data_IF_953598874057
#
_entry.id   IF_953598874057
#
_cell.length_a   1.000
_cell.length_b   1.000
_cell.length_c   1.000
_cell.angle_alpha   90.00
_cell.angle_beta   90.00
_cell.angle_gamma   90.00
#
_symmetry.space_group_name_H-M   'P 1'
#
loop_
_entity.id
_entity.type
_entity.pdbx_description
1 polymer ?
#
# COMPACT_ATOMS: atom_id res chain seq x y z
N UNK A 1 -15.43 -1.24 -4.91
CA UNK A 1 -16.91 -1.40 -4.04
C UNK A 1 -16.35 -0.84 -2.79
N UNK A 2 -17.05 0.01 -1.77
CA UNK A 2 -17.20 0.42 -0.24
C UNK A 2 -18.10 -0.63 0.27
N UNK A 3 -17.29 -0.65 1.50
CA UNK A 3 -17.94 -1.62 3.04
C UNK A 3 -18.72 -0.90 3.75
N UNK A 4 -19.15 -0.84 4.47
CA UNK A 4 -19.89 -0.13 5.70
C UNK A 4 -20.74 -0.94 6.76
N UNK A 5 -18.97 -1.39 7.46
CA UNK A 5 -20.05 -2.42 8.33
C UNK A 5 -20.49 -1.68 10.04
N UNK A 6 -21.58 -1.74 10.03
CA UNK A 6 -22.28 -0.88 11.56
C UNK A 6 -23.80 -1.85 11.35
N UNK A 7 -24.12 -2.62 12.90
CA UNK A 7 -24.91 -3.33 12.92
C UNK A 7 -26.92 -2.69 12.88
N UNK A 8 -26.65 -1.29 13.16
CA UNK A 8 -27.93 -0.28 13.44
C UNK A 8 -28.35 0.53 12.48
N UNK A 9 -26.92 1.39 11.60
CA UNK A 9 -27.14 2.15 10.90
C UNK A 9 -27.26 2.02 9.44
N UNK A 10 -27.94 2.71 8.53
CA UNK A 10 -28.15 2.15 7.16
C UNK A 10 -26.59 2.83 6.37
N UNK A 11 -25.89 2.29 6.00
CA UNK A 11 -24.92 2.81 4.69
C UNK A 11 -25.54 3.97 3.99
N UNK A 12 -24.65 4.51 3.55
CA UNK A 12 -24.74 5.68 2.54
C UNK A 12 -24.68 5.81 1.19
N UNK A 13 -25.08 6.55 0.17
CA UNK A 13 -25.46 6.10 -1.22
C UNK A 13 -23.83 4.98 -1.93
N UNK A 14 -24.23 4.50 -2.63
CA UNK A 14 -22.79 3.70 -3.08
C UNK A 14 -22.17 2.50 -1.95
N UNK A 15 -22.56 2.71 -0.53
CA UNK A 15 -22.18 1.51 0.18
C UNK A 15 -22.51 0.32 0.36
N UNK A 16 -21.64 -1.23 0.30
CA UNK A 16 -22.77 -2.11 0.60
C UNK A 16 -22.28 -2.38 2.01
N UNK A 17 -24.13 -2.04 2.92
CA UNK A 17 -24.04 -2.93 4.11
C UNK A 17 -23.56 -3.95 4.50
N UNK A 18 -22.67 -4.31 5.72
CA UNK A 18 -22.89 -5.76 6.04
C UNK A 18 -22.74 -5.50 8.24
N UNK A 19 -23.36 -6.26 8.20
CA UNK A 19 -23.62 -6.59 9.94
C UNK A 19 -22.49 -6.89 10.96
N UNK A 20 -21.84 -7.85 10.41
CA UNK A 20 -20.82 -8.79 11.12
C UNK A 20 -19.90 -8.87 10.39
N UNK A 21 -18.48 -8.79 11.39
CA UNK A 21 -16.93 -9.00 10.93
C UNK A 21 -16.85 -10.14 10.16
N UNK A 22 -17.39 -11.42 9.65
CA UNK A 22 -17.26 -11.97 9.19
C UNK A 22 -17.51 -11.86 7.49
N UNK A 23 -18.69 -11.22 7.48
CA UNK A 23 -19.21 -10.57 5.96
C UNK A 23 -18.44 -9.23 5.97
N UNK A 24 -17.88 -8.36 6.24
CA UNK A 24 -17.13 -7.64 5.53
C UNK A 24 -15.41 -8.38 5.70
N UNK A 25 -15.56 -9.52 5.99
CA UNK A 25 -13.91 -9.75 5.86
C UNK A 25 -14.23 -10.82 4.78
N UNK A 26 -15.26 -11.69 4.65
CA UNK A 26 -15.51 -12.08 2.97
C UNK A 26 -15.53 -11.25 1.72
N UNK A 27 -16.08 -10.15 2.13
CA UNK A 27 -16.39 -9.03 0.91
C UNK A 27 -14.51 -8.76 1.01
N UNK A 28 -13.63 -8.54 1.86
CA UNK A 28 -12.21 -7.77 2.07
C UNK A 28 -11.43 -9.16 0.87
N UNK A 29 -11.99 -10.47 1.22
CA UNK A 29 -11.20 -11.48 0.55
C UNK A 29 -11.32 -11.48 -0.96
N UNK A 30 -12.43 -10.94 -1.40
CA UNK A 30 -12.52 -10.04 -2.86
C UNK A 30 -11.39 -9.83 -3.61
N UNK A 31 -10.40 -9.02 -2.45
CA UNK A 31 -9.70 -8.20 -3.08
C UNK A 31 -10.40 -7.16 -3.39
N UNK A 32 -11.88 -7.18 -4.29
CA UNK A 32 -12.53 -5.85 -4.97
C UNK A 32 -12.75 -4.41 -3.73
N UNK A 33 -12.62 -4.67 -2.69
CA UNK A 33 -12.89 -3.93 -1.42
C UNK A 33 -11.89 -2.22 -1.72
N UNK A 34 -12.62 -1.12 -2.14
CA UNK A 34 -11.57 0.02 -2.27
C UNK A 34 -11.82 0.58 -0.77
N UNK A 35 -13.38 0.80 -0.45
CA UNK A 35 -12.76 1.69 0.71
C UNK A 35 -13.61 0.57 2.03
N UNK A 36 -13.27 0.87 3.17
CA UNK A 36 -14.18 0.04 4.37
C UNK A 36 -14.35 1.15 5.31
N UNK A 37 -15.55 1.00 6.15
CA UNK A 37 -15.89 1.95 7.48
C UNK A 37 -16.43 1.58 8.22
N UNK A 38 -15.86 1.23 9.58
CA UNK A 38 -16.08 0.58 10.58
C UNK A 38 -16.66 1.13 11.77
N UNK A 39 -17.48 0.29 11.93
CA UNK A 39 -17.80 0.69 13.63
C UNK A 39 -17.50 -0.31 14.30
N UNK A 40 -16.90 -0.34 15.82
CA UNK A 40 -16.39 -1.41 16.64
C UNK A 40 -17.80 -1.95 17.13
N UNK A 41 -18.79 -1.47 17.80
CA UNK A 41 -20.03 -2.35 18.47
C UNK A 41 -21.04 -2.50 17.45
N UNK A 42 -20.69 -4.12 17.85
CA UNK A 42 -22.07 -4.57 16.36
C UNK A 42 -22.94 -5.26 17.61
N UNK A 43 -23.49 -5.03 18.45
CA UNK A 43 -24.56 -5.28 18.81
C UNK A 43 -24.34 -6.44 20.23
N UNK A 44 -23.28 -7.67 19.76
CA UNK A 44 -23.05 -8.86 19.99
C UNK A 44 -21.38 -9.53 19.93
N UNK A 45 -20.36 -8.58 20.99
CA UNK A 45 -19.16 -9.41 20.79
C UNK A 45 -18.63 -10.73 20.93
N UNK A 46 -19.86 -11.83 21.25
CA UNK A 46 -19.30 -12.77 21.23
C UNK A 46 -19.10 -12.97 19.11
N UNK A 47 -19.78 -12.27 18.08
CA UNK A 47 -20.04 -12.95 17.51
C UNK A 47 -18.75 -12.20 16.20
N UNK A 48 -18.69 -11.14 17.23
CA UNK A 48 -17.90 -10.14 16.88
C UNK A 48 -17.89 -8.74 16.91
N UNK A 49 -16.27 -7.98 16.71
CA UNK A 49 -16.24 -6.29 16.88
C UNK A 49 -15.74 -5.78 15.31
N UNK A 50 -15.86 -4.68 15.22
CA UNK A 50 -15.18 -4.48 14.06
C UNK A 50 -13.52 -4.16 14.72
N UNK A 51 -13.25 -4.48 15.47
CA UNK A 51 -11.88 -4.60 15.57
C UNK A 51 -11.35 -5.91 15.88
N UNK A 52 -11.93 -6.89 15.21
CA UNK A 52 -11.57 -8.38 14.80
C UNK A 52 -11.39 -7.86 13.34
N UNK A 53 -11.86 -7.35 12.30
CA UNK A 53 -11.93 -7.03 11.30
C UNK A 53 -10.53 -6.50 10.87
N UNK A 54 -9.86 -5.35 11.72
CA UNK A 54 -8.76 -4.83 11.71
C UNK A 54 -7.40 -5.94 12.08
N UNK A 55 -7.41 -7.06 13.40
CA UNK A 55 -7.14 -7.77 13.47
C UNK A 55 -6.93 -8.70 11.69
N UNK A 56 -7.75 -9.17 11.24
CA UNK A 56 -7.76 -9.91 10.45
C UNK A 56 -6.95 -9.19 9.03
N UNK A 57 -7.19 -7.91 8.76
CA UNK A 57 -6.28 -7.42 7.59
C UNK A 57 -5.24 -7.52 8.18
N UNK A 58 -4.56 -7.12 9.39
CA UNK A 58 -3.43 -6.85 9.77
C UNK A 58 -2.29 -8.11 9.19
N UNK A 59 -3.39 -9.42 9.98
CA UNK A 59 -2.93 -10.66 9.71
C UNK A 59 -3.05 -10.90 8.31
N UNK A 60 -3.22 -10.65 7.46
CA UNK A 60 -3.29 -10.81 5.72
C UNK A 60 -2.35 -9.95 5.35
N UNK A 61 -2.15 -8.58 5.50
CA UNK A 61 -1.53 -7.75 5.36
C UNK A 61 0.31 -8.30 5.63
N UNK A 62 0.77 -9.18 6.62
CA UNK A 62 2.01 -9.68 6.95
C UNK A 62 1.78 -10.95 6.70
N UNK A 63 0.85 -12.03 6.00
CA UNK A 63 1.01 -13.14 5.89
C UNK A 63 1.09 -13.59 4.18
N UNK A 64 0.15 -12.69 3.47
CA UNK A 64 -1.04 -13.12 2.32
C UNK A 64 -0.96 -12.08 1.86
N UNK A 65 0.32 -10.94 1.73
CA UNK A 65 1.22 -10.24 0.62
C UNK A 65 -0.51 -9.14 0.25
N UNK A 66 -1.24 -9.25 1.20
CA UNK A 66 -2.57 -8.69 0.81
C UNK A 66 -2.52 -7.16 1.11
N UNK A 67 -3.58 -6.46 0.10
CA UNK A 67 -3.08 -5.10 -0.35
C UNK A 67 -3.86 -4.27 0.85
N UNK A 68 -4.17 -3.65 1.77
CA UNK A 68 -5.35 -2.79 2.77
C UNK A 68 -5.91 -1.76 1.51
N UNK A 69 -6.98 -2.15 1.91
CA UNK A 69 -8.07 -0.89 1.38
C UNK A 69 -7.78 0.45 2.04
N UNK A 70 -8.49 1.41 1.65
CA UNK A 70 -8.84 2.67 2.56
C UNK A 70 -9.81 2.59 3.57
N UNK A 71 -8.75 2.72 4.90
CA UNK A 71 -10.11 2.26 6.09
C UNK A 71 -10.10 3.47 6.74
N UNK A 72 -11.30 3.53 7.15
CA UNK A 72 -12.25 4.84 7.81
C UNK A 72 -12.71 4.26 9.03
N UNK A 73 -12.74 4.94 10.03
CA UNK A 73 -13.41 4.26 11.69
C UNK A 73 -14.73 5.60 11.74
N UNK A 74 -16.16 4.95 11.90
CA UNK A 74 -17.39 5.61 12.24
C UNK A 74 -17.84 5.31 13.46
N UNK A 75 -17.11 4.78 14.25
CA UNK A 75 -17.68 4.05 15.71
C UNK A 75 -17.58 5.53 16.49
N UNK A 76 -18.60 5.82 17.59
CA UNK A 76 -19.13 6.67 18.32
C UNK A 76 -18.30 6.16 19.77
N UNK A 77 -17.79 4.66 19.74
CA UNK A 77 -17.18 4.22 20.46
C UNK A 77 -15.67 5.14 21.11
N UNK A 78 -15.46 6.39 21.88
CA UNK A 78 -14.03 6.89 21.68
C UNK A 78 -12.89 5.98 22.19
N UNK A 79 -13.22 5.32 23.06
CA UNK A 79 -11.92 4.56 23.41
C UNK A 79 -11.82 3.20 22.71
N UNK A 80 -12.85 2.45 22.02
CA UNK A 80 -12.38 1.51 21.10
C UNK A 80 -12.07 2.00 20.09
N UNK A 81 -12.56 3.62 19.40
CA UNK A 81 -12.00 4.47 17.88
C UNK A 81 -9.96 4.72 18.60
N UNK A 82 -9.48 4.82 19.43
CA UNK A 82 -8.44 4.96 19.90
C UNK A 82 -7.58 3.27 19.49
N UNK A 83 -7.86 2.47 19.85
CA UNK A 83 -7.62 1.62 19.44
C UNK A 83 -7.19 0.76 18.44
N UNK A 84 -8.94 1.14 17.43
CA UNK A 84 -8.77 0.86 16.11
C UNK A 84 -7.87 1.64 15.47
N UNK A 85 -7.47 3.07 15.66
CA UNK A 85 -6.85 4.00 14.90
C UNK A 85 -5.39 3.43 15.20
N UNK A 86 -4.70 3.04 16.26
CA UNK A 86 -3.19 2.64 16.57
C UNK A 86 -2.75 1.10 15.67
N UNK A 87 -4.46 0.20 15.39
CA UNK A 87 -4.38 -0.88 14.64
C UNK A 87 -4.07 -0.04 13.14
N UNK A 88 -4.76 0.67 12.62
CA UNK A 88 -4.51 0.75 10.81
C UNK A 88 -3.59 1.95 10.97
N UNK A 89 -2.63 2.45 11.82
CA UNK A 89 -1.03 2.88 12.07
C UNK A 89 -0.51 1.87 11.77
N UNK A 90 -0.47 0.62 12.64
CA UNK A 90 0.45 -0.93 12.28
C UNK A 90 0.31 -1.38 10.89
N UNK A 91 -1.10 -1.42 10.62
CA UNK A 91 -1.49 -2.01 9.31
C UNK A 91 -0.42 -1.46 7.93
N UNK A 92 -0.47 0.06 8.10
CA UNK A 92 0.19 1.40 7.16
C UNK A 92 1.75 0.88 7.81
N UNK A 93 1.90 1.02 8.30
CA UNK A 93 3.15 0.21 8.81
C UNK A 93 4.15 -1.11 7.70
N UNK A 94 3.47 -1.74 8.56
CA UNK A 94 3.30 -3.36 7.59
C UNK A 94 3.28 -3.26 6.31
N UNK A 95 2.62 -2.56 5.61
CA UNK A 95 1.77 -2.61 4.17
C UNK A 95 2.98 -1.38 3.54
N UNK A 96 3.64 -0.92 4.15
CA UNK A 96 4.69 0.18 3.60
C UNK A 96 6.17 -0.74 3.49
N UNK A 97 6.02 -1.54 4.45
CA UNK A 97 7.57 -2.72 5.06
C UNK A 97 7.21 -3.60 3.26
N UNK A 98 5.98 -4.07 3.27
CA UNK A 98 5.69 -4.90 2.09
C UNK A 98 6.06 -4.56 0.81
N UNK A 99 5.44 -2.99 0.40
CA UNK A 99 5.88 -2.29 -0.66
C UNK A 99 7.43 -2.21 -0.88
N UNK A 100 8.08 -2.01 0.27
CA UNK A 100 9.41 -1.61 0.34
C UNK A 100 10.00 -2.72 -0.24
N UNK A 101 9.74 -3.93 0.05
CA UNK A 101 10.45 -5.50 -0.10
C UNK A 101 10.52 -5.94 -1.32
N UNK A 102 9.42 -5.45 -1.90
CA UNK A 102 8.61 -6.14 -3.53
C UNK A 102 9.62 -4.90 -4.41
N UNK A 103 10.19 -3.27 -3.96
CA UNK A 103 10.46 -2.81 -4.61
C UNK A 103 11.93 -3.18 -4.92
N UNK A 104 12.62 -3.51 -3.37
CA UNK A 104 14.12 -4.07 -3.70
C UNK A 104 13.89 -5.17 -4.41
N UNK A 105 13.19 -6.03 -4.49
CA UNK A 105 13.46 -7.54 -5.08
C UNK A 105 13.10 -6.74 -6.66
N UNK A 106 12.55 -5.84 -7.34
CA UNK A 106 12.35 -5.96 -8.47
C UNK A 106 13.84 -4.94 -8.99
N UNK A 107 14.23 -4.34 -8.10
CA UNK A 107 15.79 -3.51 -8.51
C UNK A 107 16.52 -4.44 -8.78
N UNK A 108 17.19 -5.93 -7.60
CA UNK A 108 17.67 -6.97 -8.12
C UNK A 108 17.31 -7.69 -8.84
N UNK A 109 15.70 -7.74 -9.85
CA UNK A 109 15.54 -8.34 -10.97
C UNK A 109 16.41 -7.65 -11.98
N UNK A 110 16.35 -5.98 -11.74
CA UNK A 110 16.56 -5.54 -13.22
C UNK A 110 18.16 -5.40 -13.19
N UNK A 111 18.35 -5.76 -12.25
CA UNK A 111 20.45 -5.93 -12.20
C UNK A 111 20.50 -7.35 -12.94
N UNK A 112 19.75 -8.48 -12.21
CA UNK A 112 19.88 -9.33 -13.20
C UNK A 112 19.57 -9.75 -14.52
N UNK A 113 19.16 -8.80 -15.13
CA UNK A 113 19.14 -8.35 -16.19
C UNK A 113 19.81 -7.57 -16.97
N UNK A 114 20.75 -6.76 -16.36
CA UNK A 114 21.67 -6.08 -16.84
C UNK A 114 21.79 -4.90 -17.13
N UNK A 115 20.82 -4.13 -16.02
CA UNK A 115 20.79 -3.08 -15.69
C UNK A 115 21.51 -2.69 -14.53
N UNK A 116 22.41 -1.73 -14.51
CA UNK A 116 23.23 -1.21 -12.83
C UNK A 116 21.82 -0.35 -12.40
N UNK A 117 21.62 -0.33 -11.20
CA UNK A 117 20.67 0.41 -10.15
C UNK A 117 21.58 1.14 -9.15
N UNK A 118 21.50 3.07 -9.43
CA UNK A 118 21.85 3.36 -7.89
C UNK A 118 20.92 4.19 -7.38
N UNK A 119 20.48 3.69 -6.13
CA UNK A 119 19.85 4.27 -4.90
C UNK A 119 20.24 5.30 -4.47
N UNK A 120 19.81 6.61 -4.75
CA UNK A 120 20.39 7.78 -3.76
C UNK A 120 19.34 8.09 -2.69
N UNK A 121 19.74 7.96 -1.50
CA UNK A 121 18.83 8.98 -0.08
C UNK A 121 19.38 9.91 0.06
N UNK A 122 19.07 11.07 0.53
CA UNK A 122 19.67 12.06 0.47
C UNK A 122 19.75 12.96 -0.64
N UNK A 123 18.84 12.79 -1.50
CA UNK A 123 19.54 13.83 -2.64
C UNK A 123 19.88 15.17 -2.90
N UNK A 124 20.26 15.30 -1.82
CA UNK A 124 21.03 17.07 -1.80
C UNK A 124 21.96 17.18 -2.80
N UNK A 125 22.09 17.76 -3.77
CA UNK A 125 23.32 18.66 -4.83
C UNK A 125 23.28 19.61 -4.84
N UNK A 126 24.61 20.15 -4.72
CA UNK A 126 24.78 21.23 -4.68
C UNK A 126 24.54 22.02 -6.10
N UNK A 127 23.66 23.28 -5.90
CA UNK A 127 23.00 23.92 -7.32
C UNK A 127 21.59 23.46 -7.60
N UNK A 128 20.84 22.55 -7.14
CA UNK A 128 19.61 21.95 -7.11
C UNK A 128 18.61 23.18 -6.79
N UNK A 129 17.66 23.70 -7.55
CA UNK A 129 17.15 24.44 -6.73
C UNK A 129 15.70 24.03 -5.58
N UNK A 130 15.63 22.78 -5.82
CA UNK A 130 14.93 21.98 -4.32
C UNK A 130 14.71 20.68 -4.51
N UNK A 131 16.09 20.09 -4.19
CA UNK A 131 16.49 18.42 -4.56
C UNK A 131 15.93 17.69 -3.79
N UNK A 132 15.06 16.51 -4.52
CA UNK A 132 14.18 15.65 -4.00
C UNK A 132 14.95 14.41 -2.87
N UNK A 133 14.73 14.00 -1.67
CA UNK A 133 15.38 13.77 -0.73
C UNK A 133 15.64 12.03 -1.52
N UNK A 134 14.71 11.19 -2.74
CA UNK A 134 15.24 10.37 -3.17
C UNK A 134 15.34 10.37 -4.38
N UNK A 135 16.49 9.71 -5.28
CA UNK A 135 17.20 9.42 -6.96
C UNK A 135 17.13 8.79 -7.13
N UNK A 136 16.50 7.40 -8.23
CA UNK A 136 16.83 6.25 -8.69
C UNK A 136 17.62 6.62 -10.01
N UNK A 137 18.68 5.87 -10.22
CA UNK A 137 19.36 5.98 -11.71
C UNK A 137 19.11 4.48 -12.04
N UNK A 138 18.95 4.69 -13.33
CA UNK A 138 19.40 3.23 -14.28
C UNK A 138 20.09 3.51 -15.19
N UNK A 139 21.10 2.27 -15.66
CA UNK A 139 21.88 2.52 -16.94
C UNK A 139 22.52 1.65 -17.62
N UNK A 140 23.12 0.82 -18.51
CA UNK A 140 23.27 -0.35 -19.28
C UNK A 140 22.34 -1.05 -19.85
N UNK A 141 22.44 -2.43 -19.31
CA UNK A 141 21.25 -3.36 -20.26
C UNK A 141 21.47 -3.21 -21.52
N UNK A 142 20.21 -2.67 -21.97
CA UNK A 142 19.87 -2.79 -23.34
C UNK A 142 19.50 -1.24 -23.73
N UNK A 143 19.99 -0.51 -23.06
CA UNK A 143 19.56 0.97 -23.00
C UNK A 143 21.11 1.61 -24.22
N UNK A 144 20.68 2.48 -25.21
CA UNK A 144 21.44 2.72 -26.09
C UNK A 144 22.47 3.51 -25.57
N UNK A 145 23.94 3.69 -26.08
CA UNK A 145 24.76 5.06 -25.91
C UNK A 145 25.14 5.14 -24.47
N UNK A 146 25.29 4.39 -23.54
CA UNK A 146 25.57 4.40 -22.03
C UNK A 146 24.80 5.43 -21.47
N UNK A 147 23.39 5.46 -21.93
CA UNK A 147 22.66 6.79 -21.64
C UNK A 147 22.20 6.04 -20.17
N UNK A 148 22.01 7.32 -19.29
CA UNK A 148 21.46 6.99 -17.46
C UNK A 148 20.14 7.69 -17.66
N UNK A 149 19.13 6.84 -16.99
CA UNK A 149 17.83 7.73 -16.56
C UNK A 149 17.77 8.08 -14.92
N UNK A 150 17.23 8.93 -14.41
CA UNK A 150 16.92 9.61 -13.69
C UNK A 150 15.84 9.87 -13.27
N UNK A 151 15.66 9.47 -11.94
CA UNK A 151 13.99 9.82 -11.11
C UNK A 151 14.02 10.17 -9.68
N UNK A 152 13.72 11.30 -10.08
CA UNK A 152 13.72 11.91 -8.60
C UNK A 152 12.65 11.99 -7.81
N UNK A 153 12.26 11.82 -6.50
CA UNK A 153 10.83 12.05 -5.67
C UNK A 153 11.07 12.43 -4.53
N UNK A 154 9.99 13.04 -3.76
CA UNK A 154 9.67 13.13 -2.65
C UNK A 154 9.23 11.44 -1.35
N UNK A 155 9.00 10.72 -2.51
CA UNK A 155 8.61 9.52 -1.98
C UNK A 155 9.38 8.14 -2.58
N UNK A 156 9.96 6.88 -1.82
CA UNK A 156 11.40 6.57 -2.63
C UNK A 156 10.80 5.24 -3.11
N UNK A 157 9.39 4.70 -3.05
CA UNK A 157 8.96 3.82 -3.77
C UNK A 157 8.34 4.29 -5.63
N UNK A 158 7.53 5.84 -5.03
CA UNK A 158 7.54 6.47 -6.44
C UNK A 158 8.97 7.04 -7.07
N UNK A 159 9.88 6.94 -6.66
CA UNK A 159 11.02 6.80 -7.82
C UNK A 159 11.59 5.44 -8.27
N UNK A 160 11.28 4.16 -7.44
CA UNK A 160 11.33 2.98 -8.06
C UNK A 160 10.41 3.07 -9.15
N UNK A 161 9.03 3.35 -8.47
CA UNK A 161 8.02 2.82 -9.40
C UNK A 161 8.31 3.31 -10.80
N UNK A 162 8.54 4.94 -11.18
CA UNK A 162 8.99 5.17 -12.37
C UNK A 162 10.56 4.58 -12.58
N UNK A 163 10.97 4.50 -12.45
CA UNK A 163 12.64 3.67 -12.59
C UNK A 163 11.97 2.21 -13.45
N UNK A 164 10.85 1.31 -12.68
CA UNK A 164 10.65 -0.06 -12.83
C UNK A 164 9.58 0.36 -14.34
N UNK A 165 8.87 1.60 -14.55
CA UNK A 165 8.13 1.76 -16.21
C UNK A 165 9.58 1.93 -17.01
N UNK A 166 10.36 2.61 -16.59
CA UNK A 166 11.57 2.89 -17.99
C UNK A 166 12.36 1.55 -18.36
N UNK A 167 12.17 0.61 -17.15
CA UNK A 167 13.17 -0.59 -17.16
C UNK A 167 12.22 -1.17 -18.11
N UNK A 168 11.00 -1.66 -17.43
CA UNK A 168 9.87 -2.24 -18.52
C UNK A 168 9.33 -1.89 -19.70
N UNK A 169 9.48 -0.54 -20.74
CA UNK A 169 9.55 0.03 -21.40
C UNK A 169 10.39 -0.29 -22.63
N UNK A 170 11.74 -0.57 -21.81
CA UNK A 170 13.30 -0.71 -22.77
C UNK A 170 13.11 -2.10 -22.95
N UNK A 171 12.82 -3.26 -22.33
CA UNK A 171 12.63 -4.69 -22.25
C UNK A 171 11.36 -4.73 -23.09
N UNK A 172 10.19 -4.22 -23.38
CA UNK A 172 9.22 -4.43 -24.54
C UNK A 172 9.65 -4.07 -25.79
N UNK A 173 11.02 -3.27 -25.76
CA UNK A 173 11.41 -2.75 -27.62
C UNK A 173 12.06 -4.27 -27.84
N UNK A 174 12.16 -5.02 -27.27
CA UNK A 174 12.60 -6.49 -27.86
C UNK A 174 12.07 -7.81 -28.37
N UNK A 175 10.55 -7.34 -28.37
CA UNK A 175 9.66 -8.14 -29.17
C UNK A 175 8.91 -7.67 -30.27
#
# INVERSE_FOLDING_TARGET
MNVYLDDIRNAPDGWVCVRWPSEAIALLKTGLVKKISLDHDLGDDAIGTGYDVLLWIEEAVATNNFSPPEIVIHSANISARHKMELAIDNIKKLNNGVHMRDAICILEEMSRNGFSVIVKIDGERWGDEHPKPYTVIIFGGNMVNNQSHRFDSDNFLDAVAAAVDCYKKQNQQLE
#
